data_IF_261771779484
#
_entry.id   IF_261771779484
#
_cell.length_a   1.000
_cell.length_b   1.000
_cell.length_c   1.000
_cell.angle_alpha   90.00
_cell.angle_beta   90.00
_cell.angle_gamma   90.00
#
_symmetry.space_group_name_H-M   'P 1'
#
loop_
_entity.id
_entity.type
_entity.pdbx_description
1 polymer ?
#
# COMPACT_ATOMS: atom_id res chain seq x y z
N UNK A 1 -16.82 0.33 0.72
CA UNK A 1 -16.04 1.46 1.05
C UNK A 1 -14.83 1.44 2.08
N UNK A 2 -13.48 0.59 1.09
CA UNK A 2 -12.46 0.68 2.13
C UNK A 2 -12.13 1.90 3.29
N UNK A 3 -12.02 1.48 4.60
CA UNK A 3 -12.20 2.43 5.90
C UNK A 3 -11.14 2.73 6.15
N UNK A 4 -9.78 2.51 5.36
CA UNK A 4 -8.41 2.91 5.88
C UNK A 4 -8.14 4.07 5.89
N UNK A 5 -7.28 5.02 6.39
CA UNK A 5 -6.67 5.79 7.13
C UNK A 5 -5.36 5.55 5.91
N UNK A 6 -5.43 6.46 5.07
CA UNK A 6 -4.02 6.82 4.12
C UNK A 6 -3.43 8.02 3.88
N UNK A 7 -4.03 9.01 5.14
CA UNK A 7 -3.04 9.89 5.81
C UNK A 7 -1.49 9.36 5.89
N UNK A 8 -0.25 10.42 5.97
CA UNK A 8 1.01 10.85 6.13
C UNK A 8 1.40 10.18 7.46
N UNK A 9 0.55 10.56 8.14
CA UNK A 9 0.80 10.05 9.65
C UNK A 9 0.16 8.66 10.16
N UNK A 10 -0.81 8.05 9.28
CA UNK A 10 -0.82 6.56 9.50
C UNK A 10 -0.18 5.69 8.51
N UNK A 11 0.53 6.18 7.55
CA UNK A 11 2.06 6.09 6.90
C UNK A 11 2.93 5.91 7.45
N UNK A 12 3.16 6.77 8.65
CA UNK A 12 4.51 6.90 9.38
C UNK A 12 4.27 5.90 10.74
N UNK A 13 2.81 6.28 11.29
CA UNK A 13 3.10 4.75 12.32
C UNK A 13 2.95 3.09 11.70
N UNK A 14 2.77 3.14 10.47
CA UNK A 14 2.68 1.72 9.88
C UNK A 14 4.40 1.76 9.52
N UNK A 15 5.12 2.56 9.27
CA UNK A 15 6.31 2.68 8.87
C UNK A 15 7.23 1.61 10.19
N UNK A 16 6.48 2.28 11.44
CA UNK A 16 7.22 2.43 12.33
C UNK A 16 7.29 0.98 12.82
N UNK A 17 5.70 0.33 13.32
CA UNK A 17 5.43 -0.68 13.10
C UNK A 17 6.05 -1.71 12.31
N UNK A 18 6.09 -1.67 11.48
CA UNK A 18 6.97 -3.35 10.43
C UNK A 18 8.78 -3.14 10.53
N UNK A 19 8.92 -1.47 10.72
CA UNK A 19 10.62 -1.78 11.16
C UNK A 19 10.99 -2.74 12.23
N UNK A 20 10.15 -2.76 12.62
CA UNK A 20 10.25 -3.54 14.24
C UNK A 20 9.84 -4.94 14.52
N UNK A 21 9.68 -5.15 13.47
CA UNK A 21 9.08 -6.52 13.15
C UNK A 21 10.67 -7.65 13.27
N UNK A 22 11.49 -7.28 12.16
CA UNK A 22 12.81 -7.74 12.36
C UNK A 22 13.81 -6.84 11.58
N UNK A 23 15.22 -7.22 11.59
CA UNK A 23 15.80 -6.59 10.43
C UNK A 23 16.41 -6.20 8.82
N UNK A 24 15.59 -7.71 8.54
CA UNK A 24 15.13 -7.45 7.37
C UNK A 24 13.92 -6.91 6.77
N UNK A 25 12.79 -6.77 7.54
CA UNK A 25 11.97 -5.56 7.28
C UNK A 25 12.67 -3.87 7.85
N UNK A 26 13.36 -3.87 8.68
CA UNK A 26 13.88 -2.48 8.84
C UNK A 26 14.92 -2.33 7.97
N UNK A 27 16.16 -2.95 7.26
CA UNK A 27 16.56 -2.64 6.08
C UNK A 27 15.89 -2.57 4.79
N UNK A 28 14.97 -3.48 4.70
CA UNK A 28 13.58 -3.31 3.22
C UNK A 28 13.33 -1.67 3.30
N UNK A 29 12.50 -1.29 4.57
CA UNK A 29 12.08 -0.13 4.66
C UNK A 29 12.78 1.18 4.36
N UNK A 30 14.20 0.79 5.03
CA UNK A 30 14.82 1.61 5.08
C UNK A 30 15.46 2.21 3.18
N UNK A 31 15.51 0.90 3.06
CA UNK A 31 16.03 0.94 1.31
C UNK A 31 14.98 1.85 0.61
N UNK A 32 13.88 1.21 0.96
CA UNK A 32 12.43 1.62 -0.22
C UNK A 32 12.53 3.56 0.41
N UNK A 33 12.69 3.63 1.16
CA UNK A 33 12.40 5.06 1.78
C UNK A 33 10.37 4.96 1.93
N UNK A 34 9.94 6.61 2.27
CA UNK A 34 8.70 6.80 2.69
C UNK A 34 7.55 5.81 1.64
N UNK A 35 6.49 5.60 1.95
CA UNK A 35 5.31 4.84 1.57
C UNK A 35 4.55 6.05 0.72
N UNK A 36 4.51 6.62 -0.60
CA UNK A 36 4.23 7.07 -1.44
C UNK A 36 2.67 6.50 -2.12
N UNK A 37 2.02 5.57 -1.28
CA UNK A 37 0.75 4.55 -2.16
C UNK A 37 -0.42 5.69 -1.93
N UNK A 38 -0.85 5.77 -3.45
CA UNK A 38 -2.30 6.91 -3.11
C UNK A 38 -3.40 6.02 -3.37
N UNK A 39 -3.91 5.35 -3.05
CA UNK A 39 -5.60 5.46 -3.19
C UNK A 39 -6.46 6.17 -4.03
N UNK A 40 -7.14 5.63 -4.68
CA UNK A 40 -8.10 6.18 -6.19
C UNK A 40 -9.67 5.97 -5.44
N UNK A 41 -10.04 7.26 -4.41
CA UNK A 41 -10.98 6.81 -4.23
C UNK A 41 -11.93 7.10 -4.35
N UNK A 42 -13.14 6.60 -5.26
CA UNK A 42 -14.07 7.92 -6.19
C UNK A 42 -14.41 6.32 -7.58
N UNK A 43 -13.76 5.22 -7.69
CA UNK A 43 -14.14 4.48 -8.73
C UNK A 43 -15.63 3.81 -8.22
N UNK A 44 -16.37 3.31 -8.86
CA UNK A 44 -17.39 2.20 -8.83
C UNK A 44 -16.81 1.03 -8.21
N UNK A 45 -17.41 0.27 -7.48
CA UNK A 45 -16.80 -1.06 -7.27
C UNK A 45 -16.66 -2.10 -8.15
N UNK A 46 -17.63 -1.95 -9.45
CA UNK A 46 -16.81 -2.83 -10.40
C UNK A 46 -15.97 -2.23 -11.33
N UNK A 47 -15.71 -1.25 -11.41
CA UNK A 47 -14.93 -0.58 -12.45
C UNK A 47 -13.35 -1.31 -11.28
N UNK A 48 -13.14 -0.91 -10.44
CA UNK A 48 -12.20 -1.20 -9.39
C UNK A 48 -11.51 -2.92 -9.43
N UNK A 49 -12.82 -3.51 -9.38
CA UNK A 49 -12.87 -5.33 -9.93
C UNK A 49 -12.39 -5.62 -11.10
N UNK A 50 -12.92 -5.15 -12.43
CA UNK A 50 -12.81 -5.11 -13.64
C UNK A 50 -11.59 -4.70 -14.02
N UNK A 51 -10.74 -3.71 -13.03
CA UNK A 51 -9.61 -3.57 -13.47
C UNK A 51 -8.44 -4.56 -13.12
N UNK A 52 -9.10 -5.09 -11.76
CA UNK A 52 -8.14 -6.26 -10.94
C UNK A 52 -8.10 -7.19 -11.33
N UNK A 53 -8.95 -7.82 -12.36
CA UNK A 53 -9.20 -8.83 -13.22
C UNK A 53 -8.00 -8.49 -14.51
N UNK A 54 -8.25 -7.63 -14.78
CA UNK A 54 -7.43 -6.71 -16.11
C UNK A 54 -5.80 -7.50 -15.66
N UNK A 55 -5.44 -6.73 -14.80
CA UNK A 55 -4.62 -6.73 -14.34
C UNK A 55 -3.84 -8.21 -13.66
N UNK A 56 -4.70 -9.59 -13.84
CA UNK A 56 -3.98 -10.76 -13.52
C UNK A 56 -3.27 -11.44 -14.70
N UNK A 57 -1.96 -11.42 -13.99
CA UNK A 57 -1.04 -12.53 -15.02
C UNK A 57 -0.18 -11.15 -15.97
N UNK A 58 -0.52 -10.00 -16.13
CA UNK A 58 -0.04 -8.82 -17.34
C UNK A 58 1.44 -8.66 -16.88
N UNK A 59 2.41 -9.43 -16.00
CA UNK A 59 3.49 -9.13 -15.73
C UNK A 59 4.56 -10.47 -15.34
N UNK A 60 5.58 -10.40 -16.19
CA UNK A 60 6.69 -11.36 -16.11
C UNK A 60 7.76 -10.49 -15.84
#
# INVERSE_FOLDING_TARGET
MILADLSPDAYREATEYLSALDPDWSRHIAATGPCLHQATPGREPYEVLVRAIAYQQLHA
#
